data_IF_390164630522
#
_entry.id   IF_390164630522
#
_cell.length_a   1.000
_cell.length_b   1.000
_cell.length_c   1.000
_cell.angle_alpha   90.00
_cell.angle_beta   90.00
_cell.angle_gamma   90.00
#
_symmetry.space_group_name_H-M   'P 1'
#
loop_
_entity.id
_entity.type
_entity.pdbx_description
1 polymer ?
#
# COMPACT_ATOMS: atom_id res chain seq x y z
N UNK A 1 14.54 8.64 -10.04
CA UNK A 1 13.87 8.82 -8.67
C UNK A 1 13.90 10.66 -9.16
N UNK A 2 15.62 10.74 -9.23
CA UNK A 2 16.11 11.62 -9.26
C UNK A 2 15.97 12.74 -10.60
N UNK A 3 15.54 11.84 -12.19
CA UNK A 3 15.19 12.70 -13.10
C UNK A 3 13.69 12.86 -13.15
N UNK A 4 12.71 12.25 -12.33
CA UNK A 4 11.54 12.34 -12.05
C UNK A 4 11.22 13.68 -11.16
N UNK A 5 12.41 13.80 -10.46
CA UNK A 5 11.69 15.31 -8.87
C UNK A 5 12.25 16.20 -10.45
N UNK A 6 13.61 16.30 -11.15
CA UNK A 6 13.79 17.19 -11.75
C UNK A 6 12.87 17.76 -12.88
N UNK A 7 12.08 16.88 -13.40
CA UNK A 7 10.54 17.30 -14.33
C UNK A 7 9.54 18.51 -13.19
N UNK A 8 9.29 18.01 -11.49
CA UNK A 8 7.99 18.03 -10.91
C UNK A 8 8.52 19.71 -10.94
N UNK A 9 7.71 20.70 -11.53
CA UNK A 9 7.87 22.19 -10.93
C UNK A 9 7.12 22.87 -9.53
N UNK A 10 6.28 21.73 -8.97
CA UNK A 10 5.61 22.35 -7.54
C UNK A 10 6.85 22.18 -6.62
N UNK A 11 6.56 22.39 -5.36
CA UNK A 11 7.81 22.50 -4.00
C UNK A 11 7.70 21.01 -4.18
N UNK A 12 8.72 20.08 -3.79
CA UNK A 12 9.03 18.90 -3.99
C UNK A 12 9.75 18.70 -2.29
N UNK A 13 9.58 17.52 -2.08
CA UNK A 13 10.85 16.87 -0.83
C UNK A 13 11.44 15.53 -1.52
N UNK A 14 12.78 15.49 -1.63
CA UNK A 14 13.05 13.85 -1.93
C UNK A 14 13.55 13.48 -0.52
N UNK A 15 12.80 12.14 -0.15
CA UNK A 15 13.29 11.57 1.11
C UNK A 15 14.36 10.82 0.78
N UNK A 16 15.73 10.73 1.72
CA UNK A 16 16.69 9.63 1.57
C UNK A 16 15.96 7.93 1.78
N UNK A 17 16.69 7.01 1.07
CA UNK A 17 16.27 5.93 1.57
C UNK A 17 15.91 5.41 3.56
N UNK A 18 14.87 4.92 3.89
CA UNK A 18 14.57 4.58 4.34
C UNK A 18 14.13 3.48 5.20
N UNK A 19 14.86 2.83 5.58
CA UNK A 19 14.77 1.38 6.42
C UNK A 19 14.22 0.89 7.16
N UNK A 20 13.37 2.06 7.85
CA UNK A 20 12.51 1.80 9.30
C UNK A 20 11.04 1.77 8.67
N UNK A 21 10.47 0.41 8.40
CA UNK A 21 9.24 0.30 8.09
C UNK A 21 8.15 1.52 9.33
N UNK A 22 8.35 1.60 10.69
CA UNK A 22 7.64 1.76 11.18
C UNK A 22 7.21 3.93 10.73
N UNK A 23 8.88 4.23 10.65
CA UNK A 23 9.29 5.95 10.34
C UNK A 23 8.13 5.79 8.56
N UNK A 24 8.11 4.92 7.78
CA UNK A 24 7.39 4.68 6.43
C UNK A 24 6.29 4.51 6.83
N UNK A 25 5.19 3.82 7.82
CA UNK A 25 4.29 4.16 8.02
C UNK A 25 3.66 5.09 8.76
N UNK A 26 4.29 6.07 9.21
CA UNK A 26 4.20 7.16 9.95
C UNK A 26 4.30 8.47 9.11
N UNK A 27 4.93 8.23 8.17
CA UNK A 27 5.12 9.25 7.05
C UNK A 27 4.07 9.06 6.11
N UNK A 28 3.39 7.77 5.77
CA UNK A 28 2.21 7.41 4.77
C UNK A 28 0.71 7.81 5.40
N UNK A 29 1.30 7.83 7.05
CA UNK A 29 -0.18 8.12 7.83
C UNK A 29 -0.42 10.16 7.59
N UNK A 30 0.35 10.62 7.49
CA UNK A 30 0.07 12.06 7.70
C UNK A 30 0.01 12.64 5.99
N UNK A 31 0.42 11.72 4.57
CA UNK A 31 -0.04 12.36 3.51
C UNK A 31 -1.16 12.47 3.44
N UNK A 32 -1.80 13.47 2.55
CA UNK A 32 -2.94 13.59 1.67
C UNK A 32 -3.42 12.84 1.17
N UNK A 33 -2.75 11.54 0.05
CA UNK A 33 -2.60 10.68 -0.70
C UNK A 33 -1.16 9.81 -1.04
N UNK A 34 -1.11 8.49 -1.40
CA UNK A 34 -0.43 7.70 -1.93
C UNK A 34 -0.33 7.06 -3.08
N UNK A 35 0.45 7.81 -4.20
CA UNK A 35 0.49 7.09 -5.55
C UNK A 35 1.56 6.22 -5.58
N UNK A 36 1.42 5.01 -6.25
CA UNK A 36 2.14 4.25 -6.70
C UNK A 36 2.23 2.98 -7.43
N UNK A 37 3.36 2.63 -7.36
CA UNK A 37 3.30 1.23 -8.94
C UNK A 37 3.72 -0.08 -7.87
N UNK A 38 4.15 0.68 -6.71
CA UNK A 38 4.90 -1.10 -5.58
C UNK A 38 3.56 -1.17 -4.66
N UNK A 39 3.26 -2.66 -4.67
CA UNK A 39 2.68 -2.96 -3.87
C UNK A 39 2.38 -2.58 -2.53
N UNK A 40 3.69 -2.70 -1.91
CA UNK A 40 3.89 -2.86 -0.50
C UNK A 40 3.82 -1.13 0.13
N UNK A 41 3.96 -0.05 -0.70
CA UNK A 41 3.59 1.36 -0.42
C UNK A 41 2.40 1.28 -0.40
N UNK A 42 1.64 0.53 -1.39
CA UNK A 42 0.13 0.80 -0.99
C UNK A 42 -0.70 0.06 0.03
N UNK A 43 0.03 -1.20 0.56
CA UNK A 43 -0.48 -1.91 1.68
C UNK A 43 -0.25 -0.57 2.76
N UNK A 44 0.44 -0.07 2.94
CA UNK A 44 1.36 0.47 4.25
C UNK A 44 0.66 1.77 4.19
N UNK A 45 0.61 1.82 3.26
CA UNK A 45 -0.36 3.69 3.16
C UNK A 45 -1.80 3.05 3.68
N UNK A 46 -2.74 1.98 2.61
CA UNK A 46 -4.35 1.90 3.13
C UNK A 46 -3.64 1.04 4.86
N UNK A 47 -3.03 0.58 5.16
CA UNK A 47 -3.20 0.03 6.61
C UNK A 47 -3.36 1.16 7.65
N UNK A 48 -2.77 2.42 7.17
CA UNK A 48 -2.51 3.56 8.05
C UNK A 48 -4.08 4.48 7.46
N UNK A 49 -5.29 4.22 6.41
CA UNK A 49 -6.46 4.96 6.41
C UNK A 49 -6.11 5.89 4.94
N UNK A 50 -4.87 5.93 4.59
CA UNK A 50 -4.39 6.87 3.47
C UNK A 50 -5.04 6.23 2.35
N UNK A 51 -5.69 7.55 1.64
CA UNK A 51 -6.35 6.92 0.27
C UNK A 51 -4.87 6.82 -0.51
N UNK A 52 -5.36 5.62 -1.94
CA UNK A 52 -4.53 5.04 -2.55
C UNK A 52 -4.64 5.14 -3.78
N UNK A 53 -3.66 5.92 -4.95
CA UNK A 53 -4.04 5.43 -6.00
C UNK A 53 -3.08 4.26 -7.02
N UNK A 54 -3.09 3.30 -7.52
CA UNK A 54 -2.01 2.14 -7.48
C UNK A 54 -2.22 2.16 -9.72
N UNK A 55 -0.80 2.51 -9.93
CA UNK A 55 -0.49 1.88 -10.86
C UNK A 55 0.00 0.94 -11.18
N UNK A 56 -1.27 -0.24 -12.03
CA UNK A 56 -0.93 -1.72 -12.44
C UNK A 56 0.04 -1.64 -13.75
N UNK A 57 1.31 -2.42 -13.33
CA UNK A 57 1.61 -3.06 -14.22
C UNK A 57 2.09 -4.37 -14.10
N UNK A 58 1.23 -4.88 -13.24
CA UNK A 58 0.99 -6.58 -12.87
C UNK A 58 -0.09 -6.72 -11.69
N UNK A 59 -0.41 -8.09 -11.95
CA UNK A 59 -1.85 -8.49 -11.63
C UNK A 59 -2.02 -8.17 -10.00
N UNK A 60 -1.15 -8.37 -9.49
CA UNK A 60 -0.76 -8.23 -8.20
C UNK A 60 -1.42 -6.75 -7.62
N UNK A 61 -1.35 -6.06 -8.24
CA UNK A 61 -1.66 -4.59 -7.75
C UNK A 61 -3.03 -4.00 -7.80
N UNK A 62 -3.49 -4.61 -9.18
CA UNK A 62 -4.94 -4.54 -9.66
C UNK A 62 -5.63 -5.53 -8.47
N UNK A 63 -5.54 -6.54 -8.13
CA UNK A 63 -5.82 -7.80 -7.33
C UNK A 63 -6.19 -7.31 -5.99
N UNK A 64 -5.42 -6.24 -5.42
CA UNK A 64 -5.04 -5.53 -4.00
C UNK A 64 -5.99 -4.66 -4.30
N UNK A 65 -6.48 -3.37 -5.38
CA UNK A 65 -6.64 -3.10 -5.13
C UNK A 65 -7.97 -3.31 -5.33
N UNK A 66 -8.31 -4.00 -5.70
CA UNK A 66 -9.96 -4.77 -5.66
C UNK A 66 -10.24 -5.36 -4.72
N UNK A 67 -9.27 -5.97 -3.60
CA UNK A 67 -9.02 -6.63 -2.47
C UNK A 67 -9.97 -5.62 -1.50
N UNK A 68 -9.36 -4.23 -1.85
CA UNK A 68 -9.30 -3.24 -0.83
C UNK A 68 -11.21 -2.59 -1.06
N UNK A 69 -11.69 -3.27 -2.20
CA UNK A 69 -12.76 -1.78 -2.81
C UNK A 69 -12.59 -0.74 -3.20
N UNK A 70 -10.90 -0.49 -3.69
CA UNK A 70 -11.18 0.53 -4.16
C UNK A 70 -10.67 0.91 -5.81
N UNK A 71 -11.35 1.42 -6.55
CA UNK A 71 -11.17 1.75 -7.84
C UNK A 71 -10.12 2.57 -8.71
N UNK A 72 -9.95 3.69 -7.86
CA UNK A 72 -8.78 4.28 -7.82
C UNK A 72 -7.60 3.72 -8.22
N UNK A 73 -7.44 2.95 -9.51
CA UNK A 73 -6.22 2.60 -9.92
C UNK A 73 -6.05 2.20 -11.59
N UNK A 74 -4.92 2.57 -11.98
CA UNK A 74 -5.10 2.04 -13.59
C UNK A 74 -3.54 1.25 -14.49
N UNK A 75 -4.13 0.61 -15.26
CA UNK A 75 -3.17 -0.11 -15.89
C UNK A 75 -1.98 1.18 -16.09
N UNK A 76 -0.69 0.61 -16.07
CA UNK A 76 0.54 1.39 -16.53
C UNK A 76 0.43 1.37 -18.31
N UNK A 77 -0.04 0.76 -18.84
CA UNK A 77 -0.37 0.99 -20.60
C UNK A 77 -1.09 2.31 -20.99
N UNK A 78 -2.04 2.41 -19.78
CA UNK A 78 -3.59 3.15 -20.27
C UNK A 78 -3.15 4.45 -19.36
N UNK A 79 -1.89 4.23 -18.83
CA UNK A 79 -2.01 5.85 -17.97
C UNK A 79 -1.61 7.34 -19.32
N UNK A 80 -2.64 8.08 -18.38
CA UNK A 80 -2.16 9.75 -19.20
C UNK A 80 -2.26 10.24 -18.46
N UNK A 81 -1.60 11.70 -18.67
CA UNK A 81 -1.65 12.67 -17.44
C UNK A 81 -2.70 13.22 -16.88
N UNK A 82 -4.08 12.73 -17.90
CA UNK A 82 -5.22 13.34 -17.78
C UNK A 82 -5.93 12.23 -16.83
N UNK A 83 -6.21 11.23 -17.01
CA UNK A 83 -6.55 9.86 -15.72
C UNK A 83 -6.03 9.55 -14.94
N UNK A 84 -4.59 10.10 -14.69
CA UNK A 84 -4.14 10.22 -13.73
C UNK A 84 -4.26 11.13 -12.65
N UNK A 85 -4.66 12.26 -13.17
CA UNK A 85 -5.35 12.99 -12.62
C UNK A 85 -6.91 13.39 -11.92
N UNK A 86 -7.58 12.51 -12.89
CA UNK A 86 -9.02 12.13 -12.58
C UNK A 86 -9.14 11.21 -11.69
N UNK A 87 -8.14 10.40 -11.11
CA UNK A 87 -7.95 9.31 -10.43
C UNK A 87 -7.42 9.52 -9.07
N UNK A 88 -6.61 10.53 -8.86
CA UNK A 88 -5.92 11.76 -7.68
C UNK A 88 -6.96 12.46 -7.17
N UNK A 89 -8.07 12.95 -7.94
CA UNK A 89 -9.08 14.35 -7.77
C UNK A 89 -9.74 12.97 -7.22
N UNK A 90 -10.30 12.11 -7.59
CA UNK A 90 -11.39 11.39 -7.12
C UNK A 90 -10.94 10.62 -5.68
N UNK A 91 -9.65 10.38 -5.29
CA UNK A 91 -9.25 9.64 -4.57
C UNK A 91 -9.11 11.13 -3.71
N UNK A 92 -8.77 12.21 -3.50
CA UNK A 92 -9.04 13.37 -2.83
C UNK A 92 -10.14 13.46 -2.24
N UNK A 93 -11.06 13.14 -3.18
CA UNK A 93 -12.45 13.50 -2.43
C UNK A 93 -12.96 12.51 -1.90
N UNK A 94 -12.65 11.05 -2.25
CA UNK A 94 -12.78 9.95 -1.51
C UNK A 94 -12.34 10.31 0.13
N UNK A 95 -13.52 9.97 1.42
CA UNK A 95 -12.81 9.43 2.68
C UNK A 95 -11.84 8.80 2.76
N UNK A 96 -11.01 9.11 3.78
CA UNK A 96 -9.88 7.49 4.06
C UNK A 96 -10.44 6.37 3.78
N UNK A 97 -9.57 5.14 3.13
CA UNK A 97 -9.63 4.02 3.16
C UNK A 97 -10.42 3.68 4.73
N UNK A 98 -11.91 3.06 4.11
CA UNK A 98 -12.66 2.63 4.96
C UNK A 98 -12.01 2.10 6.35
N UNK A 99 -12.15 2.86 7.97
CA UNK A 99 -11.95 2.18 8.87
C UNK A 99 -12.18 0.48 8.89
N UNK A 100 -13.11 0.39 8.72
CA UNK A 100 -13.82 -1.37 8.73
C UNK A 100 -12.58 -1.92 7.18
N UNK A 101 -12.17 -1.92 6.61
CA UNK A 101 -11.51 -2.55 5.53
C UNK A 101 -9.96 -2.20 6.08
N UNK A 102 -9.91 -1.18 6.83
CA UNK A 102 -8.22 -1.19 7.56
C UNK A 102 -7.84 -2.05 9.09
N UNK A 103 -8.91 -2.39 9.52
CA UNK A 103 -10.01 -3.38 10.78
C UNK A 103 -9.58 -4.93 10.33
N UNK A 104 -10.06 -4.88 9.39
CA UNK A 104 -9.88 -6.41 8.63
C UNK A 104 -9.06 -6.78 8.17
N UNK A 105 -8.49 -5.81 7.43
CA UNK A 105 -6.63 -5.98 6.85
C UNK A 105 -6.06 -6.61 8.05
N UNK A 106 -5.94 -5.98 9.24
CA UNK A 106 -5.11 -5.56 10.28
C UNK A 106 -5.28 -7.27 11.22
N UNK A 107 -6.78 -7.71 11.17
CA UNK A 107 -7.03 -8.96 11.46
C UNK A 107 -6.47 -10.31 10.21
N UNK A 108 -6.62 -9.98 9.37
CA UNK A 108 -5.76 -11.01 8.31
C UNK A 108 -4.42 -11.24 8.37
N UNK A 109 -3.73 -9.80 8.73
CA UNK A 109 -2.68 -10.13 9.34
C UNK A 109 -2.16 -10.45 10.34
N UNK A 110 -3.27 -10.33 11.32
CA UNK A 110 -2.73 -11.12 12.61
C UNK A 110 -2.60 -12.98 12.38
N UNK A 111 -3.96 -13.39 11.68
CA UNK A 111 -4.09 -14.89 11.62
C UNK A 111 -2.87 -15.22 11.09
N UNK A 112 -2.52 -14.22 10.00
CA UNK A 112 -1.32 -15.28 9.02
C UNK A 112 0.19 -15.54 10.03
N UNK A 113 0.45 -14.57 11.36
CA UNK A 113 1.13 -14.40 12.40
C UNK A 113 1.07 -15.73 13.03
N UNK A 114 -0.55 -15.85 13.66
CA UNK A 114 -0.90 -16.90 14.06
C UNK A 114 -0.76 -18.13 13.46
N UNK A 115 -0.78 -18.38 12.34
CA UNK A 115 -0.90 -19.49 11.43
C UNK A 115 0.66 -19.75 11.56
N UNK A 116 1.37 -19.23 11.36
CA UNK A 116 3.21 -19.47 11.17
C UNK A 116 3.36 -19.78 12.58
N UNK A 117 3.14 -19.03 13.42
CA UNK A 117 3.32 -19.56 14.86
C UNK A 117 2.54 -20.74 15.59
N UNK A 118 2.02 -21.09 14.85
CA UNK A 118 1.26 -22.94 15.02
C UNK A 118 2.51 -23.47 14.39
N UNK A 119 2.66 -23.00 13.43
CA UNK A 119 3.47 -24.58 12.15
C UNK A 119 4.71 -24.37 13.09
N UNK A 120 5.85 -23.47 13.33
CA UNK A 120 6.73 -23.57 14.25
C UNK A 120 6.75 -24.45 15.41
N UNK A 121 5.39 -24.20 16.17
CA UNK A 121 5.38 -25.13 17.57
C UNK A 121 5.35 -26.33 17.08
N UNK A 122 4.12 -26.91 16.37
CA UNK A 122 4.38 -28.54 15.88
C UNK A 122 5.18 -28.76 15.32
N UNK A 123 6.41 -27.99 14.18
CA UNK A 123 7.58 -28.69 14.47
C UNK A 123 8.83 -29.14 15.57
N UNK A 124 8.68 -27.94 15.94
CA UNK A 124 9.61 -28.01 17.28
C UNK A 124 8.98 -28.68 18.17
N UNK A 125 7.82 -29.52 18.33
CA UNK A 125 7.52 -30.76 19.30
C UNK A 125 7.59 -32.18 18.76
N UNK A 126 7.75 -31.75 17.36
CA UNK A 126 7.87 -33.15 16.45
C UNK A 126 9.67 -33.75 17.17
N UNK A 127 10.35 -32.69 16.79
CA UNK A 127 11.61 -33.08 17.07
C UNK A 127 12.12 -33.74 17.87
N UNK A 128 11.47 -33.41 19.45
CA UNK A 128 11.77 -33.87 20.99
C UNK A 128 11.24 -35.08 21.04
N UNK A 129 10.75 -35.60 20.07
CA UNK A 129 10.32 -37.15 20.17
C UNK A 129 10.53 -38.08 19.62
N UNK A 130 11.78 -37.45 19.05
CA UNK A 130 12.90 -38.56 18.35
C UNK A 130 14.23 -38.57 18.81
#
# INVERSE_FOLDING_TARGET
TQAVAELVRCPKLLLPPVGDGEVICALMRDMRMVVSMRLHALIFASGQGTPVVGISYDPKVSGFMDYLGQEHYISVEEVTDGALCDLMDGAAASESVEAATVARLRELAGQNGSYAWRFLQEEAGSERDK
#
